data_IF_770619537128
#
_entry.id   IF_770619537128
#
_cell.length_a   1.000
_cell.length_b   1.000
_cell.length_c   1.000
_cell.angle_alpha   90.00
_cell.angle_beta   90.00
_cell.angle_gamma   90.00
#
_symmetry.space_group_name_H-M   'P 1'
#
loop_
_entity.id
_entity.type
_entity.pdbx_description
1 polymer ?
#
# COMPACT_ATOMS: atom_id res chain seq x y z
N UNK A 1 -28.31 14.78 19.87
CA UNK A 1 -27.22 14.44 18.98
C UNK A 1 -26.83 13.65 18.53
N UNK A 2 -27.60 13.50 17.51
CA UNK A 2 -27.32 12.36 16.52
C UNK A 2 -25.73 12.24 15.91
N UNK A 3 -25.05 11.67 16.51
CA UNK A 3 -23.91 11.09 16.23
C UNK A 3 -23.75 10.88 14.94
N UNK A 4 -23.96 10.58 14.18
CA UNK A 4 -23.90 10.31 12.22
C UNK A 4 -22.73 9.59 12.22
N UNK A 5 -21.40 9.46 12.85
CA UNK A 5 -20.45 9.40 12.53
C UNK A 5 -20.28 7.40 12.20
N UNK A 6 -21.29 6.94 13.41
CA UNK A 6 -21.13 5.85 13.00
C UNK A 6 -21.39 5.27 11.83
N UNK A 7 -22.11 5.80 10.95
CA UNK A 7 -23.30 5.42 10.16
C UNK A 7 -22.11 5.59 8.90
N UNK A 8 -21.18 6.47 8.77
CA UNK A 8 -20.14 6.70 7.98
C UNK A 8 -19.32 5.40 7.98
N UNK A 9 -18.56 5.39 9.57
CA UNK A 9 -17.62 3.87 9.45
C UNK A 9 -18.55 2.71 9.06
N UNK A 10 -19.33 2.58 9.21
CA UNK A 10 -20.36 1.12 8.42
C UNK A 10 -20.45 0.81 7.54
N UNK A 11 -20.60 2.15 6.88
CA UNK A 11 -20.85 2.29 5.21
C UNK A 11 -19.10 2.23 4.43
N UNK A 12 -18.14 2.70 5.03
CA UNK A 12 -17.05 3.03 4.33
C UNK A 12 -16.42 1.34 4.49
N UNK A 13 -17.04 0.61 6.00
CA UNK A 13 -16.18 -0.65 6.25
C UNK A 13 -16.81 -1.45 5.08
N UNK A 14 -18.39 -1.51 5.09
CA UNK A 14 -18.86 -2.50 4.12
C UNK A 14 -18.64 -2.05 2.36
N UNK A 15 -18.13 -0.90 1.89
CA UNK A 15 -18.03 -0.06 0.69
C UNK A 15 -17.41 -1.62 -0.25
N UNK A 16 -15.91 -1.94 -0.04
CA UNK A 16 -15.33 -2.71 -0.53
C UNK A 16 -16.23 -4.18 -1.11
N UNK A 17 -16.60 -4.51 -0.09
CA UNK A 17 -17.55 -6.12 -0.04
C UNK A 17 -18.77 -5.62 -1.11
N UNK A 18 -19.62 -4.77 -0.96
CA UNK A 18 -20.80 -4.02 -1.76
C UNK A 18 -20.55 -3.90 -3.02
N UNK A 19 -18.94 -3.10 -3.32
CA UNK A 19 -19.16 -2.96 -4.42
C UNK A 19 -18.25 -3.73 -5.37
N UNK A 20 -17.93 -4.73 -4.53
CA UNK A 20 -16.84 -5.92 -5.53
C UNK A 20 -18.38 -6.64 -5.87
N UNK A 21 -19.29 -6.95 -5.43
CA UNK A 21 -20.44 -8.14 -5.24
C UNK A 21 -21.58 -7.48 -6.10
N UNK A 22 -21.58 -6.09 -6.20
CA UNK A 22 -22.59 -5.44 -7.36
C UNK A 22 -21.64 -4.83 -8.74
N UNK A 23 -20.28 -5.28 -8.42
CA UNK A 23 -19.70 -5.22 -9.83
C UNK A 23 -20.06 -6.31 -10.55
N UNK A 24 -19.63 -7.75 -9.84
CA UNK A 24 -19.72 -8.89 -10.13
C UNK A 24 -21.09 -9.00 -11.06
N UNK A 25 -22.51 -8.30 -10.75
CA UNK A 25 -23.48 -8.67 -11.15
C UNK A 25 -23.97 -7.56 -12.18
N UNK A 26 -23.48 -6.19 -12.49
CA UNK A 26 -23.66 -5.30 -13.26
C UNK A 26 -22.03 -5.55 -14.22
N UNK A 27 -21.34 -5.81 -14.33
CA UNK A 27 -19.95 -6.11 -15.12
C UNK A 27 -19.70 -4.54 -15.01
N UNK A 28 -19.90 -4.03 -14.57
CA UNK A 28 -19.70 -2.33 -15.02
C UNK A 28 -19.45 -1.70 -13.72
N UNK A 29 -18.28 -0.82 -13.55
CA UNK A 29 -17.62 -0.29 -12.42
C UNK A 29 -18.51 1.34 -12.12
N UNK A 30 -19.13 1.88 -12.97
CA UNK A 30 -20.04 3.22 -12.73
C UNK A 30 -20.90 2.76 -12.52
N UNK A 31 -21.99 1.93 -12.83
CA UNK A 31 -23.27 0.91 -12.42
C UNK A 31 -22.97 0.81 -11.26
N UNK A 32 -22.01 -0.46 -10.40
CA UNK A 32 -21.42 -0.97 -9.28
C UNK A 32 -21.56 0.34 -8.29
N UNK A 33 -20.81 1.47 -8.59
CA UNK A 33 -20.71 2.48 -7.76
C UNK A 33 -22.07 3.28 -6.93
N UNK A 34 -22.38 3.65 -8.13
CA UNK A 34 -23.83 4.30 -8.71
C UNK A 34 -25.16 3.65 -7.65
N UNK A 35 -25.00 2.22 -7.63
CA UNK A 35 -25.85 0.90 -6.88
C UNK A 35 -25.70 1.05 -5.23
N UNK A 36 -24.29 1.36 -5.26
CA UNK A 36 -23.50 1.13 -4.09
C UNK A 36 -24.04 2.63 -3.24
N UNK A 37 -24.33 3.61 -3.52
CA UNK A 37 -24.21 5.11 -2.86
C UNK A 37 -25.81 5.34 -3.22
N UNK A 38 -26.20 4.66 -4.25
CA UNK A 38 -28.14 4.66 -3.57
C UNK A 38 -28.35 4.05 -2.82
N UNK A 39 -27.52 2.86 -2.47
CA UNK A 39 -27.91 1.90 -1.39
C UNK A 39 -27.52 3.05 0.01
N UNK A 40 -26.23 3.07 -0.13
CA UNK A 40 -25.98 4.45 1.01
C UNK A 40 -26.82 5.37 1.33
N UNK A 41 -27.66 6.16 0.75
CA UNK A 41 -28.09 7.39 0.77
C UNK A 41 -29.71 7.04 1.13
N UNK A 42 -30.21 5.17 0.96
CA UNK A 42 -30.94 4.70 1.55
C UNK A 42 -30.56 4.24 3.58
N UNK A 43 -29.59 4.00 3.87
CA UNK A 43 -28.68 3.57 4.79
C UNK A 43 -29.52 5.22 5.54
N UNK A 44 -28.34 6.31 5.17
CA UNK A 44 -28.39 7.35 5.86
C UNK A 44 -29.59 7.78 5.86
N UNK A 45 -31.00 7.46 5.50
CA UNK A 45 -32.43 7.92 5.57
C UNK A 45 -33.04 6.83 6.65
N UNK A 46 -32.57 5.69 6.59
CA UNK A 46 -32.93 4.70 7.71
C UNK A 46 -32.74 4.23 8.65
N UNK A 47 -31.39 4.19 8.69
CA UNK A 47 -30.42 3.30 9.73
C UNK A 47 -30.17 4.27 11.18
N UNK A 48 -30.58 5.71 11.34
CA UNK A 48 -30.78 6.61 12.38
C UNK A 48 -31.66 6.44 13.25
N UNK A 49 -33.05 6.10 12.55
CA UNK A 49 -34.26 5.65 13.23
C UNK A 49 -34.65 4.53 13.48
N UNK A 50 -33.18 2.79 12.61
CA UNK A 50 -33.67 1.61 13.11
C UNK A 50 -32.56 1.12 13.48
N UNK A 51 -31.33 1.81 13.78
CA UNK A 51 -30.29 1.13 13.70
C UNK A 51 -30.02 0.70 12.49
N UNK A 52 -28.38 0.22 12.46
CA UNK A 52 -27.77 -0.50 10.86
C UNK A 52 -28.41 -2.18 10.93
N UNK A 53 -28.52 -2.89 10.14
CA UNK A 53 -28.45 -4.21 9.60
C UNK A 53 -27.29 -4.95 10.58
N UNK A 54 -27.94 -6.36 11.19
CA UNK A 54 -26.78 -7.24 11.70
C UNK A 54 -25.19 -7.74 10.63
N UNK A 55 -26.06 -7.41 9.21
CA UNK A 55 -25.28 -7.46 8.47
C UNK A 55 -25.35 -6.20 7.33
N UNK A 56 -24.86 -5.18 7.43
CA UNK A 56 -24.70 -4.06 6.40
C UNK A 56 -24.66 -4.39 5.27
N UNK A 57 -23.30 -5.27 4.96
CA UNK A 57 -22.73 -5.49 3.41
C UNK A 57 -24.03 -6.14 2.71
N UNK A 58 -24.40 -6.87 3.06
CA UNK A 58 -25.24 -7.56 2.45
C UNK A 58 -26.54 -6.84 2.29
N UNK A 59 -26.92 -6.20 3.07
CA UNK A 59 -27.88 -4.90 3.13
C UNK A 59 -27.40 -4.03 1.65
N UNK A 60 -26.69 -3.35 1.68
CA UNK A 60 -26.43 -2.90 0.82
C UNK A 60 -26.03 -3.34 -0.58
N UNK A 61 -25.59 -4.63 -0.57
CA UNK A 61 -25.49 -5.19 -2.07
C UNK A 61 -27.23 -5.39 -2.47
N UNK A 62 -27.96 -5.89 -1.60
CA UNK A 62 -29.40 -6.36 -1.97
C UNK A 62 -29.79 -5.08 -2.17
N UNK A 63 -30.28 -4.17 -1.85
CA UNK A 63 -30.50 -2.46 -2.00
C UNK A 63 -30.50 -1.83 -3.23
N UNK A 64 -28.95 -2.34 -3.29
CA UNK A 64 -27.84 -1.12 -4.44
C UNK A 64 -28.55 -1.67 -5.72
N UNK A 65 -28.66 -3.44 -6.07
CA UNK A 65 -28.78 -4.59 -6.88
C UNK A 65 -30.02 -3.80 -7.22
N UNK A 66 -31.11 -3.88 -6.38
CA UNK A 66 -32.55 -3.03 -6.40
C UNK A 66 -32.38 -2.09 -7.25
N UNK A 67 -32.29 -1.19 -6.16
CA UNK A 67 -32.19 0.10 -6.87
C UNK A 67 -31.58 0.15 -8.39
N UNK A 68 -30.49 0.25 -8.57
CA UNK A 68 -29.75 -0.18 -10.19
C UNK A 68 -30.35 -1.10 -10.97
N UNK A 69 -31.31 -2.09 -10.66
CA UNK A 69 -32.07 -3.05 -11.42
C UNK A 69 -33.46 -2.02 -12.20
N UNK A 70 -34.06 -1.55 -10.62
CA UNK A 70 -34.73 -0.57 -11.37
C UNK A 70 -34.47 0.85 -12.39
N UNK A 71 -33.30 1.47 -12.37
CA UNK A 71 -33.16 2.17 -13.17
C UNK A 71 -32.98 1.52 -14.59
N UNK A 72 -32.29 0.73 -14.51
CA UNK A 72 -32.20 -0.20 -15.65
C UNK A 72 -33.64 -0.15 -16.58
N UNK A 73 -34.59 -0.81 -15.78
CA UNK A 73 -35.69 -1.04 -15.82
C UNK A 73 -36.68 0.08 -16.48
N UNK A 74 -36.29 1.17 -15.81
CA UNK A 74 -36.69 2.56 -16.28
C UNK A 74 -36.22 3.40 -17.34
N UNK A 75 -35.29 3.03 -17.46
CA UNK A 75 -34.24 3.50 -18.66
C UNK A 75 -34.52 2.29 -20.24
N UNK A 76 -34.81 1.41 -20.34
CA UNK A 76 -35.39 0.49 -21.16
C UNK A 76 -36.77 0.61 -21.23
N UNK A 77 -36.97 1.32 -20.53
CA UNK A 77 -38.61 1.62 -20.71
C UNK A 77 -38.42 3.00 -21.62
N UNK A 78 -37.17 3.76 -22.35
CA UNK A 78 -36.87 4.94 -23.24
C UNK A 78 -36.63 4.04 -24.28
N UNK A 79 -36.45 2.64 -24.39
CA UNK A 79 -35.50 2.44 -25.98
C UNK A 79 -36.23 0.62 -26.07
N UNK A 80 -36.67 0.31 -27.47
CA UNK A 80 -36.75 -0.79 -27.31
C UNK A 80 -35.78 -2.18 -26.72
N UNK A 81 -36.37 -3.05 -26.28
CA UNK A 81 -35.79 -4.29 -26.01
C UNK A 81 -34.84 -5.01 -26.35
N UNK A 82 -33.38 -5.09 -26.04
CA UNK A 82 -32.63 -6.43 -26.62
C UNK A 82 -33.10 -7.82 -25.67
N UNK A 83 -32.83 -8.64 -26.34
CA UNK A 83 -33.16 -10.16 -25.85
C UNK A 83 -32.92 -10.73 -24.32
N UNK A 84 -33.84 -11.26 -23.91
CA UNK A 84 -34.31 -11.72 -22.65
C UNK A 84 -33.67 -13.11 -22.31
N UNK A 85 -32.30 -13.56 -22.96
CA UNK A 85 -31.36 -13.70 -22.63
C UNK A 85 -30.43 -13.35 -21.90
N UNK A 86 -30.38 -12.41 -21.42
CA UNK A 86 -28.66 -11.84 -20.46
C UNK A 86 -29.03 -11.52 -19.09
N UNK A 87 -30.66 -12.18 -18.92
CA UNK A 87 -31.06 -11.75 -17.79
C UNK A 87 -31.17 -13.49 -16.78
N UNK A 88 -30.23 -13.55 -15.50
CA UNK A 88 -30.11 -15.18 -15.36
C UNK A 88 -31.27 -14.96 -14.51
N UNK A 89 -32.32 -16.46 -14.48
CA UNK A 89 -33.50 -16.36 -13.70
C UNK A 89 -33.49 -15.99 -12.31
N UNK A 90 -34.95 -15.75 -11.14
CA UNK A 90 -34.82 -15.32 -10.32
C UNK A 90 -36.11 -16.39 -10.47
N UNK A 91 -35.62 -16.89 -8.80
CA UNK A 91 -37.14 -17.60 -7.90
C UNK A 91 -35.88 -17.85 -6.48
N UNK A 92 -36.26 -17.34 -5.42
CA UNK A 92 -35.78 -17.28 -4.05
C UNK A 92 -34.12 -16.91 -3.77
N UNK A 93 -34.11 -15.90 -4.01
CA UNK A 93 -32.50 -14.87 -3.61
C UNK A 93 -32.32 -14.50 -2.20
N UNK A 94 -33.21 -14.43 -1.23
CA UNK A 94 -33.38 -14.05 0.18
C UNK A 94 -32.08 -14.92 1.19
N UNK A 95 -32.28 -16.57 1.16
CA UNK A 95 -31.11 -17.35 1.45
C UNK A 95 -30.21 -17.43 1.11
N UNK A 96 -30.16 -17.78 -0.47
CA UNK A 96 -29.26 -18.19 -1.28
C UNK A 96 -28.46 -16.96 -1.12
N UNK A 97 -28.58 -15.41 -1.30
CA UNK A 97 -27.72 -14.40 -1.42
C UNK A 97 -27.11 -14.17 -0.10
N UNK A 98 -27.35 -14.74 1.48
CA UNK A 98 -26.71 -14.67 2.56
C UNK A 98 -25.86 -16.19 2.12
N UNK A 99 -25.98 -17.10 1.65
CA UNK A 99 -25.12 -17.89 2.07
C UNK A 99 -24.24 -18.18 0.75
N UNK A 100 -24.47 -17.18 -0.23
CA UNK A 100 -23.63 -17.08 -1.86
C UNK A 100 -22.54 -15.38 -1.08
N UNK A 101 -22.61 -15.44 -0.10
CA UNK A 101 -21.54 -14.00 0.73
C UNK A 101 -20.38 -14.67 1.66
N UNK A 102 -19.73 -16.40 1.38
CA UNK A 102 -19.05 -16.72 2.43
C UNK A 102 -18.08 -16.14 2.06
N UNK A 103 -17.10 -16.22 3.28
CA UNK A 103 -15.23 -15.74 3.33
C UNK A 103 -14.73 -15.99 1.97
N UNK A 104 -14.94 -16.64 0.88
CA UNK A 104 -14.50 -17.20 0.00
C UNK A 104 -14.79 -16.25 -0.97
N UNK A 105 -16.07 -16.30 -0.99
CA UNK A 105 -16.89 -15.47 -2.74
C UNK A 105 -16.31 -13.98 -2.42
N UNK A 106 -15.91 -13.15 -0.95
CA UNK A 106 -15.64 -12.25 -1.00
C UNK A 106 -14.04 -11.81 -1.28
N UNK A 107 -13.30 -12.71 -1.35
CA UNK A 107 -12.11 -12.54 -1.54
C UNK A 107 -12.18 -12.51 -3.25
N UNK A 108 -12.35 -13.41 -3.47
CA UNK A 108 -12.79 -13.42 -5.34
C UNK A 108 -12.92 -12.24 -5.87
N UNK A 109 -14.13 -11.43 -5.31
CA UNK A 109 -14.29 -10.26 -5.80
C UNK A 109 -13.26 -8.94 -5.65
N UNK A 110 -12.73 -8.71 -4.23
CA UNK A 110 -11.60 -8.24 -3.50
C UNK A 110 -10.48 -8.27 -4.94
N UNK A 111 -10.48 -9.51 -5.38
CA UNK A 111 -8.86 -10.00 -6.38
C UNK A 111 -9.59 -9.61 -7.08
N UNK A 112 -10.65 -9.73 -8.29
CA UNK A 112 -11.29 -9.19 -9.22
C UNK A 112 -11.10 -7.73 -9.52
N UNK A 113 -11.88 -6.74 -8.43
CA UNK A 113 -11.61 -5.48 -7.79
C UNK A 113 -10.13 -4.84 -7.97
N UNK A 114 -8.70 -5.78 -7.31
CA UNK A 114 -7.29 -5.58 -7.75
C UNK A 114 -6.93 -5.27 -9.31
N UNK A 115 -7.14 -6.19 -9.50
CA UNK A 115 -6.78 -6.61 -11.12
C UNK A 115 -7.25 -5.57 -12.18
N UNK A 116 -8.71 -5.35 -11.81
CA UNK A 116 -9.42 -4.23 -12.47
C UNK A 116 -8.57 -2.69 -12.55
N UNK A 117 -8.51 -2.57 -11.35
CA UNK A 117 -7.37 -1.51 -10.40
C UNK A 117 -6.15 -1.34 -11.39
N UNK A 118 -5.43 -2.58 -11.54
CA UNK A 118 -4.04 -2.55 -11.91
C UNK A 118 -3.92 -3.11 -13.46
N UNK A 119 -4.88 -2.49 -14.24
CA UNK A 119 -5.57 -2.59 -15.66
C UNK A 119 -3.98 -2.15 -16.84
N UNK A 120 -3.41 -2.60 -17.11
CA UNK A 120 -2.29 -2.49 -17.85
C UNK A 120 -2.24 -1.04 -18.99
N UNK A 121 -3.42 -0.59 -19.56
CA UNK A 121 -3.54 0.84 -20.11
C UNK A 121 -3.71 1.85 -18.84
N UNK A 122 -4.12 1.76 -17.95
CA UNK A 122 -3.80 2.43 -16.83
C UNK A 122 -2.66 3.10 -16.16
N UNK A 123 -1.87 3.93 -16.14
CA UNK A 123 -0.65 4.65 -15.51
C UNK A 123 -1.42 4.46 -14.25
N UNK A 124 0.24 3.97 -13.33
CA UNK A 124 0.28 3.66 -12.41
C UNK A 124 -0.09 4.42 -11.14
N UNK A 125 0.35 6.14 -11.57
CA UNK A 125 -0.85 6.73 -10.45
C UNK A 125 -2.95 6.72 -10.60
N UNK A 126 -3.16 6.13 -11.65
CA UNK A 126 -4.41 6.18 -11.63
C UNK A 126 -5.00 4.87 -11.35
N UNK A 127 -4.23 3.71 -11.49
CA UNK A 127 -4.20 2.23 -11.07
C UNK A 127 -4.59 2.29 -9.20
N UNK A 128 -3.51 2.99 -8.59
CA UNK A 128 -2.76 3.36 -7.08
C UNK A 128 -4.38 4.33 -6.60
N UNK A 129 -4.89 4.87 -7.02
CA UNK A 129 -6.01 5.92 -6.83
C UNK A 129 -7.09 5.57 -6.84
N UNK A 130 -7.53 4.53 -7.70
CA UNK A 130 -8.58 3.98 -8.13
C UNK A 130 -8.62 2.40 -7.01
N UNK A 131 -7.40 1.96 -6.91
CA UNK A 131 -7.20 0.45 -5.87
C UNK A 131 -7.62 1.29 -4.35
N UNK A 132 -6.95 2.29 -4.23
CA UNK A 132 -7.53 2.91 -2.98
C UNK A 132 -8.87 3.27 -2.34
N UNK A 133 -9.83 4.22 -3.95
CA UNK A 133 -10.40 4.50 -3.90
C UNK A 133 -11.16 3.31 -3.58
N UNK A 134 -11.36 2.19 -4.62
CA UNK A 134 -12.49 1.29 -4.89
C UNK A 134 -12.23 -0.10 -3.95
N UNK A 135 -10.99 -0.47 -3.90
CA UNK A 135 -10.92 -1.46 -3.15
C UNK A 135 -10.55 -1.38 -1.65
N UNK A 136 -9.70 0.14 -1.37
CA UNK A 136 -9.25 0.66 0.88
C UNK A 136 -10.83 1.13 0.77
N UNK A 137 -11.65 1.68 0.02
CA UNK A 137 -12.53 2.40 0.21
C UNK A 137 -12.16 3.96 0.79
N UNK A 138 -11.19 4.07 0.24
CA UNK A 138 -10.75 5.99 0.82
C UNK A 138 -11.31 6.93 0.16
N UNK A 139 -12.20 8.08 1.05
CA UNK A 139 -12.65 9.05 0.57
C UNK A 139 -11.49 9.85 -0.96
N UNK A 140 -12.34 10.38 -1.28
CA UNK A 140 -11.75 11.17 -2.74
C UNK A 140 -10.21 12.57 -1.93
N UNK A 141 -10.76 12.94 -1.08
CA UNK A 141 -10.23 13.71 0.49
C UNK A 141 -8.79 13.26 0.54
N UNK A 142 -8.95 12.43 1.49
CA UNK A 142 -7.92 11.40 1.99
C UNK A 142 -6.43 10.85 0.89
N UNK A 143 -7.65 10.62 -0.31
CA UNK A 143 -6.61 9.78 -1.77
C UNK A 143 -5.92 10.86 -1.94
N UNK A 144 -6.62 12.16 -2.23
CA UNK A 144 -6.01 13.94 -2.83
C UNK A 144 -4.68 13.94 -1.58
N UNK A 145 -5.10 13.52 -0.01
CA UNK A 145 -3.97 14.53 0.69
C UNK A 145 -2.87 13.37 0.49
N UNK A 146 -2.82 12.27 0.68
CA UNK A 146 -1.62 11.37 0.43
C UNK A 146 -1.14 11.44 -1.17
N UNK A 147 -1.77 11.84 -1.86
CA UNK A 147 -0.96 12.09 -3.16
C UNK A 147 -0.22 13.94 -3.37
N UNK A 148 -0.71 14.32 -2.03
CA UNK A 148 -0.65 16.16 -2.34
C UNK A 148 -0.77 17.05 -3.35
N UNK A 149 -2.25 16.55 -4.09
CA UNK A 149 -2.76 17.07 -4.81
C UNK A 149 -4.53 17.91 -4.54
N UNK A 150 -4.99 18.85 -5.29
CA UNK A 150 -6.13 19.28 -4.81
C UNK A 150 -7.47 18.31 -5.15
N UNK A 151 -8.24 18.21 -4.36
CA UNK A 151 -9.51 17.66 -4.16
C UNK A 151 -9.77 17.17 -5.70
N UNK A 152 -10.59 18.29 -6.44
CA UNK A 152 -11.12 18.23 -8.06
C UNK A 152 -9.93 17.26 -8.96
N UNK A 153 -8.73 17.48 -8.78
CA UNK A 153 -7.55 16.93 -9.37
C UNK A 153 -8.05 15.76 -9.15
N UNK A 154 -7.73 15.01 -7.37
CA UNK A 154 -7.83 13.78 -7.63
C UNK A 154 -9.35 13.51 -8.33
N UNK A 155 -10.56 13.60 -7.97
CA UNK A 155 -11.72 13.40 -8.70
C UNK A 155 -11.82 13.07 -10.36
N UNK A 156 -11.23 14.16 -10.55
CA UNK A 156 -11.06 13.84 -12.14
C UNK A 156 -10.13 12.82 -12.45
N UNK A 157 -8.97 12.76 -11.57
CA UNK A 157 -8.18 11.29 -12.17
C UNK A 157 -8.65 10.29 -12.25
N UNK A 158 -9.84 9.98 -10.51
CA UNK A 158 -10.78 8.78 -10.47
C UNK A 158 -11.48 8.96 -11.95
N UNK A 159 -12.26 9.45 -11.90
CA UNK A 159 -12.84 9.75 -13.22
C UNK A 159 -12.49 9.13 -14.56
N UNK A 160 -11.31 9.16 -14.78
CA UNK A 160 -10.79 9.19 -16.11
C UNK A 160 -9.78 7.82 -15.92
N UNK A 161 -9.56 6.94 -14.61
CA UNK A 161 -9.43 6.00 -14.79
C UNK A 161 -10.53 4.81 -15.09
N UNK A 162 -11.91 5.22 -14.67
CA UNK A 162 -12.97 4.72 -14.33
C UNK A 162 -13.49 4.47 -15.69
N UNK A 163 -13.57 5.65 -16.54
CA UNK A 163 -14.13 5.82 -18.30
C UNK A 163 -13.08 5.01 -18.98
N UNK A 164 -12.11 5.02 -18.59
CA UNK A 164 -10.72 4.11 -19.57
C UNK A 164 -10.90 2.54 -19.30
N UNK A 165 -11.35 2.16 -17.88
CA UNK A 165 -11.92 0.83 -17.75
C UNK A 165 -12.71 0.59 -18.45
N UNK A 166 -13.85 1.08 -18.26
CA UNK A 166 -15.22 1.03 -18.76
C UNK A 166 -15.02 0.98 -20.36
N UNK A 167 -14.69 1.84 -20.86
CA UNK A 167 -14.47 1.93 -22.43
C UNK A 167 -13.50 0.75 -23.51
N UNK A 168 -12.88 -0.16 -21.89
CA UNK A 168 -12.07 -1.32 -23.17
C UNK A 168 -12.33 -3.10 -22.83
N UNK A 169 -14.14 -2.70 -22.74
CA UNK A 169 -14.84 -3.61 -22.95
C UNK A 169 -14.28 -4.64 -22.02
N UNK A 170 -13.79 -4.96 -20.92
CA UNK A 170 -13.00 -5.80 -20.45
C UNK A 170 -13.61 -7.10 -19.86
N UNK A 171 -13.84 -8.45 -20.19
CA UNK A 171 -14.26 -9.34 -19.67
C UNK A 171 -14.17 -9.47 -18.18
N UNK A 172 -15.23 -9.64 -17.59
CA UNK A 172 -15.03 -9.01 -15.83
C UNK A 172 -14.93 -10.80 -15.22
N UNK A 173 -13.93 -11.67 -15.66
CA UNK A 173 -13.50 -12.77 -15.34
C UNK A 173 -12.51 -12.60 -14.17
N UNK A 174 -12.51 -13.63 -13.57
CA UNK A 174 -11.09 -13.93 -12.31
C UNK A 174 -10.08 -13.89 -14.08
N UNK A 175 -9.18 -13.28 -13.94
CA UNK A 175 -8.12 -13.54 -14.90
C UNK A 175 -7.89 -15.21 -14.72
N UNK A 176 -7.50 -15.46 -15.98
CA UNK A 176 -7.07 -16.80 -16.07
C UNK A 176 -5.74 -17.39 -15.42
N UNK A 177 -4.96 -18.67 -15.29
CA UNK A 177 -4.02 -18.48 -13.87
C UNK A 177 -2.98 -17.86 -14.89
N UNK A 178 -2.79 -18.09 -15.72
CA UNK A 178 -1.32 -17.40 -16.50
C UNK A 178 -1.23 -15.57 -16.69
N UNK A 179 -2.69 -15.44 -16.68
CA UNK A 179 -2.81 -13.89 -16.71
C UNK A 179 -2.79 -13.43 -15.23
N UNK A 180 -3.16 -14.13 -14.54
CA UNK A 180 -3.01 -13.91 -13.18
C UNK A 180 -1.35 -14.08 -12.62
N UNK A 181 -0.90 -14.43 -12.93
CA UNK A 181 1.16 -14.32 -12.77
C UNK A 181 1.82 -13.25 -13.30
N UNK A 182 0.87 -13.30 -14.81
CA UNK A 182 1.60 -11.72 -15.03
C UNK A 182 1.28 -10.51 -14.00
N UNK A 183 -0.20 -10.58 -13.87
CA UNK A 183 -0.39 -9.17 -13.34
C UNK A 183 -0.30 -9.54 -11.93
N UNK A 184 -0.15 -10.56 -11.40
CA UNK A 184 0.59 -10.56 -9.96
C UNK A 184 1.62 -9.59 -9.10
N UNK A 185 2.87 -9.17 -10.41
CA UNK A 185 3.64 -8.30 -10.22
C UNK A 185 3.39 -7.07 -10.24
N UNK A 186 2.42 -7.07 -11.02
CA UNK A 186 2.16 -5.35 -11.20
C UNK A 186 1.03 -4.89 -9.97
N UNK A 187 0.38 -6.31 -9.17
CA UNK A 187 -0.93 -5.85 -7.99
C UNK A 187 0.22 -5.83 -7.30
N UNK A 188 1.23 -6.89 -7.11
CA UNK A 188 2.36 -6.75 -5.36
C UNK A 188 2.92 -5.01 -5.41
N UNK A 189 3.02 -4.80 -6.67
CA UNK A 189 3.95 -3.78 -6.99
C UNK A 189 2.77 -2.07 -6.05
N UNK A 190 1.64 -2.35 -6.60
CA UNK A 190 0.51 -1.32 -6.52
C UNK A 190 0.78 -1.84 -4.68
N UNK A 191 0.12 -2.75 -3.78
CA UNK A 191 0.18 -3.15 -2.60
C UNK A 191 0.77 -2.65 -1.90
N UNK A 192 2.72 -2.45 -2.50
CA UNK A 192 3.40 -2.36 -1.95
C UNK A 192 3.52 -0.65 -1.96
N UNK A 193 3.34 -0.21 -2.86
CA UNK A 193 3.06 1.38 -3.08
C UNK A 193 2.04 1.98 -1.78
N UNK A 194 0.86 1.84 -2.10
CA UNK A 194 0.10 1.55 -0.92
C UNK A 194 0.64 1.44 0.66
N UNK A 195 1.45 0.23 0.35
CA UNK A 195 2.24 0.52 2.25
C UNK A 195 2.91 1.61 2.39
N UNK A 196 3.55 1.65 1.50
CA UNK A 196 4.83 2.90 1.95
C UNK A 196 4.19 4.06 1.73
N UNK A 197 2.79 4.67 1.19
CA UNK A 197 2.75 6.02 2.03
C UNK A 197 2.09 6.23 2.89
N UNK A 198 1.50 4.70 3.43
CA UNK A 198 1.33 4.60 4.91
C UNK A 198 2.51 4.96 5.80
N UNK A 199 3.74 4.15 5.49
CA UNK A 199 4.48 3.89 6.14
C UNK A 199 5.40 5.29 6.57
N UNK A 200 5.21 5.99 5.98
CA UNK A 200 6.02 7.57 6.14
C UNK A 200 5.51 8.25 6.80
N UNK A 201 3.62 8.21 6.84
CA UNK A 201 2.83 8.85 7.36
C UNK A 201 2.90 9.02 9.32
N UNK A 202 2.75 10.80 9.50
CA UNK A 202 2.56 10.18 11.29
C UNK A 202 1.52 9.37 11.84
N UNK A 203 1.37 9.19 12.80
CA UNK A 203 0.70 8.28 13.10
C UNK A 203 -0.50 9.02 13.92
N UNK A 204 -0.52 10.55 13.76
CA UNK A 204 -1.75 11.09 13.96
C UNK A 204 -2.81 11.70 12.96
N UNK A 205 -2.03 11.37 11.70
CA UNK A 205 -3.27 10.87 10.76
C UNK A 205 -3.81 9.38 10.20
N UNK A 206 -3.87 8.95 11.27
CA UNK A 206 -4.69 7.35 11.81
C UNK A 206 -6.32 7.39 11.36
N UNK A 207 -6.54 7.49 10.30
CA UNK A 207 -8.33 7.24 10.82
C UNK A 207 -8.58 6.41 11.33
N UNK A 208 -10.03 6.33 11.48
CA UNK A 208 -10.80 4.97 12.37
C UNK A 208 -10.84 4.02 11.96
N UNK A 209 -9.96 4.02 10.94
CA UNK A 209 -9.81 2.55 10.12
C UNK A 209 -8.62 2.34 10.36
N UNK A 210 -7.35 2.60 10.89
CA UNK A 210 -5.77 2.56 10.52
C UNK A 210 -5.30 3.23 9.87
N UNK A 211 -3.76 2.91 9.71
CA UNK A 211 -3.37 3.61 8.50
C UNK A 211 -3.05 3.06 7.59
N UNK A 212 -2.53 3.54 6.55
CA UNK A 212 -2.38 3.32 4.50
C UNK A 212 -1.07 1.73 4.80
N UNK A 213 -0.53 1.94 5.78
CA UNK A 213 0.43 0.61 5.94
C UNK A 213 -0.56 -0.71 6.35
N UNK A 214 -1.59 -0.27 7.16
CA UNK A 214 -2.34 -1.43 7.53
C UNK A 214 -3.19 -2.15 6.59
N UNK A 215 -3.58 -1.18 5.54
CA UNK A 215 -4.24 -1.65 4.64
C UNK A 215 -3.60 -2.42 3.42
N UNK A 216 -2.32 -1.70 3.52
CA UNK A 216 -1.52 -2.48 2.36
C UNK A 216 -1.34 -4.07 2.93
N UNK A 217 -0.94 -3.91 4.01
CA UNK A 217 -0.97 -5.07 5.04
C UNK A 217 -2.06 -6.02 4.69
N UNK A 218 -3.24 -5.61 4.85
CA UNK A 218 -4.54 -6.66 4.65
C UNK A 218 -4.78 -6.87 3.45
N UNK A 219 -4.31 -6.04 2.09
CA UNK A 219 -4.63 -6.50 0.68
C UNK A 219 -3.11 -7.43 0.34
N UNK A 220 -2.06 -7.57 1.21
CA UNK A 220 -0.83 -8.55 1.11
C UNK A 220 -1.46 -9.66 1.27
N UNK A 221 -2.05 -9.87 2.82
CA UNK A 221 -2.82 -11.21 3.49
C UNK A 221 -3.79 -11.68 2.41
N UNK A 222 -5.15 -10.70 1.56
CA UNK A 222 -5.99 -10.97 0.85
C UNK A 222 -4.94 -12.04 -0.60
N UNK A 223 -4.28 -10.96 -0.57
CA UNK A 223 -3.34 -11.86 -2.20
C UNK A 223 -2.88 -13.48 -1.81
N UNK A 224 -2.25 -13.36 -0.38
CA UNK A 224 -1.46 -14.62 -0.24
C UNK A 224 -2.84 -15.93 -0.05
N UNK A 225 -4.10 -15.23 0.34
CA UNK A 225 -4.91 -16.65 0.61
C UNK A 225 -5.35 -16.39 -1.29
N UNK A 226 -4.67 -16.00 -2.36
CA UNK A 226 -5.21 -16.56 -2.94
C UNK A 226 -4.19 -17.02 -3.83
N UNK A 227 -3.01 -16.59 -3.45
CA UNK A 227 -1.98 -17.38 -4.08
C UNK A 227 -0.59 -17.69 -3.17
N UNK A 228 -1.51 -19.16 -2.29
CA UNK A 228 -0.52 -19.69 -1.02
C UNK A 228 0.77 -20.12 -1.72
N UNK A 229 0.95 -20.85 -2.70
CA UNK A 229 2.35 -21.21 -2.93
C UNK A 229 3.49 -20.20 -3.63
N UNK A 230 2.54 -18.43 -3.60
CA UNK A 230 3.50 -17.45 -4.35
C UNK A 230 4.55 -17.13 -3.78
N UNK A 231 5.70 -17.25 -3.79
CA UNK A 231 7.22 -16.68 -2.74
C UNK A 231 7.28 -15.97 -2.68
N UNK A 232 7.00 -15.04 -3.96
CA UNK A 232 7.35 -13.90 -3.82
C UNK A 232 5.73 -12.44 -3.00
N UNK A 233 4.44 -13.12 -3.20
CA UNK A 233 3.72 -12.67 -2.15
C UNK A 233 3.80 -12.95 -0.75
N UNK A 234 4.32 -14.18 -0.69
CA UNK A 234 4.76 -14.11 0.86
C UNK A 234 6.20 -13.12 1.62
N UNK A 235 7.22 -13.07 0.47
CA UNK A 235 8.60 -11.90 0.76
C UNK A 235 7.60 -10.35 0.78
N UNK A 236 6.77 -10.31 -0.10
CA UNK A 236 6.04 -9.02 0.19
C UNK A 236 5.36 -8.76 1.71
N UNK A 237 4.76 -9.77 1.85
CA UNK A 237 4.07 -9.95 3.45
C UNK A 237 5.09 -9.63 4.38
N UNK A 238 5.78 -10.14 4.27
CA UNK A 238 7.02 -10.24 5.52
C UNK A 238 7.41 -9.32 5.66
N UNK A 239 8.59 -8.52 4.28
CA UNK A 239 9.04 -6.99 3.88
C UNK A 239 7.55 -6.13 4.91
N UNK A 240 6.58 -6.10 4.39
CA UNK A 240 5.55 -5.34 5.20
C UNK A 240 4.98 -5.33 6.63
N UNK A 241 4.74 -6.82 7.02
CA UNK A 241 5.02 -7.17 8.63
C UNK A 241 6.10 -6.34 9.46
N UNK A 242 7.28 -6.89 8.78
CA UNK A 242 8.80 -6.54 9.60
C UNK A 242 8.76 -4.89 9.91
N UNK A 243 8.84 -3.99 8.22
CA UNK A 243 8.44 -2.74 8.37
C UNK A 243 7.76 -2.49 9.46
N UNK A 244 6.35 -2.84 9.33
CA UNK A 244 4.94 -2.13 10.28
C UNK A 244 5.21 -2.44 12.11
N UNK A 245 6.14 -3.73 11.98
CA UNK A 245 6.34 -3.83 13.75
C UNK A 245 7.20 -3.05 14.79
N UNK A 246 7.75 -2.26 13.81
CA UNK A 246 8.74 -0.75 14.60
C UNK A 246 7.86 0.48 14.36
N UNK A 247 6.60 0.40 14.17
CA UNK A 247 5.91 1.48 14.24
C UNK A 247 6.27 2.64 14.65
N UNK A 248 5.88 2.13 16.44
CA UNK A 248 5.84 2.56 17.59
C UNK A 248 7.32 2.99 17.76
N UNK A 249 8.50 2.40 16.95
CA UNK A 249 9.73 2.99 17.56
C UNK A 249 10.51 4.27 16.71
N UNK A 250 9.31 4.58 15.63
CA UNK A 250 10.23 5.68 14.36
C UNK A 250 10.25 6.82 15.08
N UNK A 251 9.09 7.19 15.47
CA UNK A 251 9.13 8.70 16.09
C UNK A 251 9.44 8.78 17.78
N UNK A 252 10.30 9.96 18.40
CA UNK A 252 10.22 10.04 19.47
C UNK A 252 8.68 11.21 19.68
N UNK A 253 8.49 11.32 20.95
CA UNK A 253 7.50 12.26 21.76
C UNK A 253 7.14 13.53 21.09
N UNK A 254 8.60 14.09 20.39
CA UNK A 254 8.19 15.25 19.86
C UNK A 254 8.10 15.04 18.19
N UNK A 255 7.89 14.18 17.84
CA UNK A 255 7.94 13.78 16.32
C UNK A 255 9.21 13.73 15.49
N UNK A 256 9.94 13.58 16.57
CA UNK A 256 11.43 13.41 15.50
C UNK A 256 11.86 12.06 15.08
N UNK A 257 12.86 11.87 13.83
CA UNK A 257 13.01 10.28 13.66
C UNK A 257 13.93 9.97 14.86
N UNK A 258 13.58 8.41 14.56
CA UNK A 258 14.44 7.53 15.59
C UNK A 258 14.99 7.21 14.99
N UNK A 259 16.79 6.71 14.56
CA UNK A 259 17.30 5.71 13.55
C UNK A 259 17.30 4.81 14.37
N UNK A 260 17.44 4.18 13.07
CA UNK A 260 16.68 2.09 13.23
C UNK A 260 17.84 1.87 14.31
N UNK A 261 19.07 2.36 14.51
CA UNK A 261 20.41 1.62 15.48
C UNK A 261 19.79 2.31 16.78
N UNK A 262 19.18 2.90 17.30
CA UNK A 262 18.32 3.99 18.58
C UNK A 262 17.17 3.80 18.82
N UNK A 263 16.15 2.69 17.82
CA UNK A 263 15.02 2.41 18.17
C UNK A 263 14.61 1.75 19.40
N UNK A 264 14.10 1.87 20.55
CA UNK A 264 13.92 0.97 21.40
C UNK A 264 13.34 -0.28 20.94
N UNK A 265 14.41 -1.40 20.50
CA UNK A 265 13.51 -2.60 20.21
C UNK A 265 12.35 -3.39 20.98
N UNK A 266 12.16 -3.42 22.61
CA UNK A 266 11.18 -3.20 23.18
C UNK A 266 9.74 -2.81 22.91
N UNK A 267 9.87 -1.73 22.55
CA UNK A 267 8.46 -1.14 21.79
C UNK A 267 8.17 -1.76 20.38
N UNK A 268 9.01 -2.73 19.75
CA UNK A 268 8.47 -3.86 18.48
C UNK A 268 7.67 -4.84 18.77
N UNK A 269 6.84 -4.78 17.86
CA UNK A 269 5.20 -5.83 17.58
C UNK A 269 6.34 -7.35 17.66
N UNK A 270 6.57 -8.17 18.33
CA UNK A 270 7.00 -9.62 18.15
C UNK A 270 6.11 -10.20 17.42
N UNK A 271 4.77 -9.71 17.09
CA UNK A 271 3.93 -10.97 16.53
C UNK A 271 3.83 -10.64 15.36
N UNK A 272 3.91 -9.43 14.64
CA UNK A 272 4.29 -9.36 13.36
C UNK A 272 5.66 -9.42 12.59
N UNK A 273 6.53 -9.74 13.97
CA UNK A 273 7.67 -10.09 13.60
C UNK A 273 7.92 -11.65 13.70
N UNK A 274 7.00 -12.30 14.43
CA UNK A 274 6.82 -13.50 14.92
C UNK A 274 6.50 -14.12 12.97
N UNK A 275 5.57 -13.68 12.66
CA UNK A 275 4.29 -13.67 11.28
C UNK A 275 5.43 -13.40 10.09
N UNK A 276 6.13 -12.57 10.04
CA UNK A 276 7.07 -12.27 9.16
C UNK A 276 7.94 -12.95 8.42
N UNK A 277 8.84 -13.35 9.55
CA UNK A 277 9.49 -14.08 9.73
C UNK A 277 9.46 -15.69 9.67
N UNK A 278 7.79 -16.40 9.80
CA UNK A 278 7.44 -17.57 9.27
C UNK A 278 7.19 -17.39 7.94
N UNK A 279 6.80 -16.24 7.77
CA UNK A 279 6.08 -15.80 5.96
C UNK A 279 7.45 -16.44 4.98
N UNK A 280 8.51 -15.40 5.52
CA UNK A 280 10.38 -15.55 4.35
C UNK A 280 11.01 -16.94 4.86
N UNK A 281 10.81 -17.22 5.87
CA UNK A 281 11.38 -19.10 5.85
C UNK A 281 10.23 -19.57 5.09
N UNK A 282 9.03 -19.97 5.15
CA UNK A 282 8.26 -20.30 3.92
C UNK A 282 8.86 -20.29 2.68
N UNK A 283 8.65 -18.81 2.29
CA UNK A 283 9.14 -18.35 0.99
C UNK A 283 10.72 -19.03 0.24
N UNK A 284 11.19 -18.86 1.04
CA UNK A 284 13.25 -19.39 0.84
C UNK A 284 12.85 -20.86 0.53
N UNK A 285 11.73 -21.81 1.08
CA UNK A 285 11.44 -23.16 1.10
C UNK A 285 11.80 -23.54 -0.42
N UNK A 286 10.79 -22.85 -1.29
CA UNK A 286 10.24 -22.76 -2.16
C UNK A 286 11.18 -22.81 -3.43
N UNK A 287 12.56 -21.80 -2.75
CA UNK A 287 13.93 -21.71 -3.88
C UNK A 287 13.94 -21.14 -4.96
N UNK A 288 12.77 -20.47 -4.96
CA UNK A 288 12.70 -19.36 -6.65
C UNK A 288 12.65 -17.93 -5.42
N UNK A 289 14.07 -17.16 -5.71
CA UNK A 289 14.23 -15.83 -4.71
C UNK A 289 13.81 -14.70 -5.90
N UNK A 290 13.08 -13.60 -5.73
CA UNK A 290 12.67 -12.52 -5.94
C UNK A 290 12.90 -11.89 -5.19
N UNK A 291 13.15 -10.28 -5.67
CA UNK A 291 13.11 -8.82 -4.75
C UNK A 291 12.88 -8.84 -3.33
N UNK A 292 11.12 -9.08 -3.44
CA UNK A 292 10.12 -8.41 -2.15
C UNK A 292 10.71 -9.62 -1.01
N UNK A 293 11.33 -11.14 -1.32
CA UNK A 293 12.00 -12.13 -0.74
C UNK A 293 12.89 -11.68 -0.34
N UNK A 294 14.46 -11.20 -1.17
CA UNK A 294 15.46 -10.57 -0.32
C UNK A 294 15.49 -9.29 0.54
N UNK A 295 14.46 -8.48 0.13
CA UNK A 295 13.56 -7.41 0.54
C UNK A 295 13.74 -7.54 2.26
N UNK A 296 12.43 -8.52 2.33
CA UNK A 296 11.95 -9.16 3.86
C UNK A 296 13.40 -9.80 3.94
N UNK A 297 13.95 -10.39 3.86
CA UNK A 297 15.32 -11.43 4.00
C UNK A 297 16.89 -10.36 5.27
N UNK A 298 16.30 -9.05 4.39
CA UNK A 298 17.05 -7.96 4.92
C UNK A 298 16.51 -7.45 5.94
N UNK A 299 15.43 -7.40 5.86
CA UNK A 299 14.22 -6.86 7.30
C UNK A 299 14.22 -7.58 8.44
N UNK A 300 14.26 -9.18 7.66
CA UNK A 300 14.33 -10.42 8.79
C UNK A 300 15.86 -10.50 9.36
N UNK A 301 16.97 -9.77 8.93
CA UNK A 301 17.97 -9.85 9.82
C UNK A 301 18.02 -8.62 11.21
N UNK A 302 17.88 -7.54 10.68
CA UNK A 302 17.17 -6.56 11.73
C UNK A 302 16.51 -6.83 12.54
N UNK A 303 15.54 -8.00 12.33
CA UNK A 303 14.43 -7.76 13.19
C UNK A 303 14.88 -8.62 14.19
N UNK A 304 15.78 -9.97 13.79
CA UNK A 304 16.61 -11.25 14.51
C UNK A 304 17.29 -10.44 15.48
N UNK A 305 17.98 -9.58 15.61
CA UNK A 305 18.92 -9.24 15.76
C UNK A 305 18.56 -8.56 17.41
N UNK A 306 18.82 -8.86 19.04
CA UNK A 306 18.95 -8.37 20.02
C UNK A 306 18.95 -7.11 20.10
N UNK A 307 20.20 -6.65 19.82
CA UNK A 307 20.64 -5.41 19.83
C UNK A 307 21.11 -4.78 18.51
N UNK A 308 21.71 -3.31 17.98
CA UNK A 308 21.78 -3.03 16.92
C UNK A 308 22.94 -3.52 15.90
N UNK A 309 23.89 -3.69 17.35
CA UNK A 309 25.22 -4.09 17.06
C UNK A 309 25.34 -5.72 16.99
N UNK A 310 24.25 -6.59 16.86
CA UNK A 310 24.27 -8.03 16.78
C UNK A 310 23.82 -8.29 15.45
N UNK A 311 23.38 -6.72 14.58
CA UNK A 311 23.20 -7.15 13.40
C UNK A 311 23.98 -7.67 12.10
N UNK A 312 23.83 -8.55 11.37
CA UNK A 312 24.48 -9.30 10.49
C UNK A 312 24.66 -8.30 9.27
N UNK A 313 25.48 -7.71 9.02
CA UNK A 313 25.92 -6.75 7.90
C UNK A 313 26.61 -7.79 6.90
N UNK A 314 27.02 -8.49 7.16
CA UNK A 314 27.91 -9.24 5.79
C UNK A 314 26.64 -9.97 5.38
N UNK A 315 26.13 -10.45 6.01
CA UNK A 315 24.77 -11.04 5.19
C UNK A 315 23.66 -10.12 4.79
N UNK A 316 23.63 -8.77 5.04
CA UNK A 316 22.93 -7.77 4.32
C UNK A 316 23.39 -7.29 3.46
N UNK A 317 25.33 -7.40 3.26
CA UNK A 317 25.79 -6.53 1.82
C UNK A 317 25.70 -7.73 0.75
N UNK A 318 25.40 -9.17 1.19
CA UNK A 318 25.02 -10.27 0.39
C UNK A 318 24.05 -10.32 0.10
N UNK A 319 22.83 -10.04 0.59
CA UNK A 319 21.53 -9.62 0.15
C UNK A 319 21.30 -8.44 -1.02
N UNK A 320 21.90 -7.38 -0.16
CA UNK A 320 21.87 -5.96 -1.19
C UNK A 320 22.39 -6.22 -2.67
N UNK A 321 23.61 -7.09 -2.68
CA UNK A 321 24.06 -7.10 -3.93
C UNK A 321 23.56 -8.23 -4.81
N UNK A 322 23.06 -8.70 -4.12
CA UNK A 322 21.36 -10.02 -4.86
C UNK A 322 20.95 -9.33 -5.75
N UNK A 323 20.07 -8.29 -4.55
CA UNK A 323 19.26 -7.27 -4.98
C UNK A 323 19.49 -6.41 -6.01
N UNK A 324 20.43 -6.34 -5.97
CA UNK A 324 21.08 -5.04 -7.50
C UNK A 324 21.23 -6.23 -8.90
N UNK A 325 21.40 -7.47 -8.62
CA UNK A 325 21.04 -8.32 -9.86
C UNK A 325 19.90 -8.04 -10.24
N UNK A 326 18.63 -9.01 -9.59
CA UNK A 326 17.36 -8.71 -9.70
C UNK A 326 16.63 -7.37 -10.08
N UNK A 327 16.81 -6.61 -9.49
CA UNK A 327 16.36 -4.98 -9.63
C UNK A 327 17.54 -3.94 -9.79
N UNK A 328 17.83 -4.02 -11.18
CA UNK A 328 19.45 -2.91 -11.11
C UNK A 328 18.50 -0.97 -10.75
N UNK A 329 19.03 -0.72 -9.67
CA UNK A 329 18.74 0.40 -9.24
C UNK A 329 19.55 1.62 -8.36
N UNK A 330 19.65 2.48 -8.89
CA UNK A 330 20.76 3.66 -7.99
C UNK A 330 20.55 3.80 -6.60
N UNK A 331 19.10 3.40 -6.54
CA UNK A 331 18.77 3.67 -4.88
C UNK A 331 18.80 2.31 -4.24
N UNK A 332 19.01 1.17 -4.75
CA UNK A 332 19.84 -0.11 -3.92
C UNK A 332 20.93 0.16 -3.60
N UNK A 333 22.03 0.90 -4.78
CA UNK A 333 23.28 0.57 -4.84
C UNK A 333 23.86 1.57 -3.42
N UNK A 334 22.37 2.70 -3.85
CA UNK A 334 22.83 3.71 -2.32
C UNK A 334 22.67 2.94 -0.87
N UNK A 335 21.51 2.25 -0.49
CA UNK A 335 20.87 1.35 0.72
C UNK A 335 21.72 0.69 0.45
N UNK A 336 22.69 0.03 -0.44
CA UNK A 336 23.87 -1.12 -0.21
C UNK A 336 25.10 -0.69 0.40
N UNK A 337 25.24 0.90 0.03
CA UNK A 337 26.68 1.54 0.71
C UNK A 337 26.29 1.45 2.05
N UNK A 338 25.61 1.69 2.47
CA UNK A 338 25.04 1.95 4.27
C UNK A 338 25.93 0.04 4.57
N UNK A 339 25.58 -0.73 4.28
CA UNK A 339 25.43 -2.12 4.69
C UNK A 339 27.30 -2.16 4.35
N UNK A 340 27.83 -1.91 3.29
CA UNK A 340 29.07 -1.45 3.20
C UNK A 340 30.06 -0.72 3.96
N UNK A 341 29.40 0.15 4.07
CA UNK A 341 29.94 0.97 5.52
C UNK A 341 30.37 0.61 6.79
N UNK A 342 29.28 -0.44 7.35
CA UNK A 342 29.15 -1.38 8.36
C UNK A 342 30.37 -2.45 8.37
N UNK A 343 30.43 -2.47 7.28
CA UNK A 343 31.17 -4.01 7.09
C UNK A 343 32.85 -3.65 6.70
N UNK A 344 32.80 -2.87 5.74
CA UNK A 344 34.26 -2.15 5.05
C UNK A 344 34.41 -0.72 5.37
N UNK A 345 34.00 -0.19 6.03
CA UNK A 345 34.11 1.37 6.60
C UNK A 345 33.72 2.22 5.38
N UNK A 346 33.58 3.53 6.00
CA UNK A 346 32.88 4.77 5.14
C UNK A 346 33.58 5.19 3.70
N UNK A 347 34.84 4.82 3.88
CA UNK A 347 35.84 5.25 2.34
C UNK A 347 35.22 4.28 1.29
N UNK A 348 35.01 3.03 1.74
CA UNK A 348 34.66 1.94 0.42
C UNK A 348 33.42 2.29 0.10
N UNK A 349 32.15 2.30 1.16
CA UNK A 349 30.78 3.28 1.15
C UNK A 349 30.60 4.60 -0.10
N UNK A 350 31.50 5.33 0.28
CA UNK A 350 31.70 6.70 -0.17
C UNK A 350 32.33 6.62 -2.01
N UNK A 351 33.37 5.19 -1.90
CA UNK A 351 33.50 5.31 -3.29
C UNK A 351 32.17 5.00 -4.25
N UNK A 352 31.65 3.66 -3.23
CA UNK A 352 30.26 2.88 -4.06
C UNK A 352 28.88 4.25 -4.33
N UNK A 353 28.87 5.45 -3.65
CA UNK A 353 28.01 6.13 -3.82
C UNK A 353 28.32 7.21 -4.49
N UNK A 354 29.58 8.08 -4.95
CA UNK A 354 29.60 8.78 -5.68
C UNK A 354 29.65 8.79 -7.16
N UNK A 355 29.81 7.51 -7.96
CA UNK A 355 29.20 7.39 -8.92
C UNK A 355 27.65 7.60 -9.38
N UNK A 356 27.00 7.62 -8.62
CA UNK A 356 25.43 7.70 -8.14
C UNK A 356 24.83 9.51 -8.41
N UNK A 357 26.18 10.10 -7.85
CA UNK A 357 25.80 11.58 -7.72
C UNK A 357 25.19 12.28 -9.14
N UNK A 358 25.17 12.01 -9.99
CA UNK A 358 24.51 12.51 -11.43
C UNK A 358 22.69 12.39 -11.79
N UNK A 359 22.90 10.65 -11.19
CA UNK A 359 20.92 9.92 -11.29
C UNK A 359 20.62 10.01 -10.15
N UNK A 360 21.22 10.54 -8.63
CA UNK A 360 20.24 10.72 -7.32
C UNK A 360 20.42 12.11 -6.99
N UNK A 361 20.69 13.11 -7.96
CA UNK A 361 21.12 14.83 -7.60
C UNK A 361 20.41 15.36 -7.01
N UNK A 362 18.66 14.76 -7.65
CA UNK A 362 17.83 15.28 -6.56
C UNK A 362 17.01 14.72 -5.66
N UNK A 363 17.46 13.77 -4.94
CA UNK A 363 17.32 12.88 -4.02
C UNK A 363 17.94 12.87 -2.76
N UNK A 364 17.06 13.35 -1.74
CA UNK A 364 17.44 13.56 -0.28
C UNK A 364 18.24 12.59 0.28
N UNK A 365 17.82 11.27 0.02
CA UNK A 365 18.94 10.55 1.06
C UNK A 365 19.89 9.90 0.28
N UNK A 366 20.13 10.44 -0.80
CA UNK A 366 21.66 10.62 -1.52
C UNK A 366 23.02 11.54 -0.99
N UNK A 367 22.13 12.88 -0.12
CA UNK A 367 22.84 13.47 0.11
C UNK A 367 22.82 13.72 1.31
N UNK A 368 21.92 12.46 1.97
CA UNK A 368 22.26 12.35 3.74
C UNK A 368 22.97 11.33 3.65
N UNK A 369 23.34 10.28 3.23
CA UNK A 369 24.18 9.13 3.02
C UNK A 369 25.82 9.88 2.88
N UNK A 370 25.60 10.65 1.75
CA UNK A 370 27.03 10.89 1.49
C UNK A 370 27.74 12.16 2.40
N UNK A 371 27.01 12.43 3.39
CA UNK A 371 27.03 13.43 3.79
C UNK A 371 27.52 13.12 5.70
N UNK A 372 26.82 11.84 5.60
CA UNK A 372 26.78 11.04 6.95
C UNK A 372 28.46 10.53 6.79
N UNK A 373 28.73 9.79 5.51
CA UNK A 373 29.83 9.40 5.44
C UNK A 373 31.12 10.27 5.26
N UNK A 374 31.04 11.06 4.76
CA UNK A 374 32.20 12.27 4.84
C UNK A 374 32.49 12.63 5.59
N UNK A 375 31.22 12.79 6.93
CA UNK A 375 31.36 13.00 8.22
C UNK A 375 32.53 12.20 9.14
N UNK A 376 31.93 10.98 8.90
CA UNK A 376 32.80 9.68 9.46
C UNK A 376 34.56 10.01 8.92
N UNK A 377 34.95 10.45 7.71
CA UNK A 377 36.14 10.39 7.25
C UNK A 377 36.60 11.84 7.76
N UNK A 378 36.42 12.59 8.18
CA UNK A 378 36.52 14.06 8.98
C UNK A 378 36.84 15.21 7.59
N UNK A 379 35.19 14.75 6.74
CA UNK A 379 35.74 16.01 5.69
C UNK A 379 34.35 16.76 5.56
N UNK A 380 34.55 17.78 6.76
CA UNK A 380 34.08 18.55 7.46
C UNK A 380 33.09 19.66 5.99
N UNK A 381 34.02 20.24 5.57
CA UNK A 381 33.46 21.47 4.73
C UNK A 381 32.87 20.59 3.68
N UNK A 382 33.34 19.07 2.86
CA UNK A 382 32.29 18.47 2.45
C UNK A 382 30.99 17.57 2.47
N UNK A 383 31.13 17.65 3.71
CA UNK A 383 30.02 16.96 4.52
C UNK A 383 28.81 17.84 4.78
N UNK A 384 29.05 19.21 4.91
CA UNK A 384 28.56 20.44 5.48
C UNK A 384 27.86 20.57 3.72
N UNK A 385 28.16 20.45 2.86
CA UNK A 385 28.24 20.96 1.14
C UNK A 385 26.45 19.82 1.13
N UNK A 386 27.27 18.46 1.20
CA UNK A 386 25.61 17.79 0.97
C UNK A 386 25.04 18.05 1.80
N UNK A 387 25.04 17.77 3.12
CA UNK A 387 23.63 18.24 4.62
C UNK A 387 22.80 19.28 3.75
N UNK A 388 23.76 20.54 3.25
CA UNK A 388 23.13 21.60 2.90
C UNK A 388 22.19 21.29 1.67
N UNK A 389 22.43 20.51 0.97
CA UNK A 389 21.96 19.65 -0.50
C UNK A 389 20.75 19.26 0.35
N UNK A 390 20.98 17.94 1.35
CA UNK A 390 20.01 17.14 1.70
C UNK A 390 19.25 17.87 2.37
N UNK A 391 19.28 19.23 3.14
CA UNK A 391 18.24 19.73 4.21
C UNK A 391 17.34 20.78 2.70
N UNK A 392 17.98 20.66 1.51
CA UNK A 392 17.16 22.11 0.75
C UNK A 392 16.19 21.07 -0.21
N UNK A 393 16.50 19.59 0.02
CA UNK A 393 15.58 18.68 -0.72
C UNK A 393 14.36 17.98 0.23
N UNK A 394 14.18 18.29 1.29
CA UNK A 394 13.77 17.80 2.66
C UNK A 394 12.42 17.60 2.36
N UNK A 395 11.43 16.62 2.24
CA UNK A 395 9.87 16.63 2.24
C UNK A 395 9.50 16.67 3.44
N UNK A 396 9.75 16.40 4.40
CA UNK A 396 8.82 16.57 6.10
C UNK A 396 9.93 17.24 6.44
N UNK A 397 9.19 17.90 7.72
CA UNK A 397 10.12 18.69 8.83
C UNK A 397 10.94 17.81 9.50
N UNK A 398 10.70 15.91 9.83
CA UNK A 398 11.19 15.49 10.32
C UNK A 398 12.30 14.92 9.45
N UNK A 399 12.69 15.16 8.07
CA UNK A 399 13.65 14.94 7.58
C UNK A 399 14.57 16.05 7.58
N UNK A 400 13.99 17.25 7.51
CA UNK A 400 15.19 18.51 8.41
C UNK A 400 15.26 18.42 9.41
N UNK A 401 14.49 18.68 10.41
CA UNK A 401 15.14 18.15 11.65
C UNK A 401 16.44 17.51 11.61
N UNK A 402 16.00 16.25 10.85
CA UNK A 402 17.40 15.30 11.38
C UNK A 402 18.83 15.72 10.54
N UNK A 403 18.46 16.45 9.47
CA UNK A 403 19.39 16.88 8.68
C UNK A 403 20.55 18.13 9.19
N UNK A 404 19.40 19.13 10.40
CA UNK A 404 19.86 20.40 10.87
C UNK A 404 20.78 19.34 12.23
N UNK A 405 20.51 18.83 12.83
CA UNK A 405 21.39 17.95 14.12
C UNK A 405 22.57 17.30 13.20
N UNK A 406 22.87 16.96 12.52
CA UNK A 406 24.05 16.72 11.94
C UNK A 406 24.98 17.97 11.46
N UNK A 407 24.23 19.27 10.65
CA UNK A 407 24.87 20.80 10.84
C UNK A 407 25.38 20.89 11.95
N UNK A 408 24.65 20.97 13.27
CA UNK A 408 24.53 21.67 14.60
C UNK A 408 26.22 21.04 14.90
N UNK A 409 25.73 19.89 14.63
CA UNK A 409 26.69 18.30 15.25
C UNK A 409 28.52 19.04 14.54
N UNK A 410 28.68 19.19 13.55
CA UNK A 410 29.76 19.85 12.65
C UNK A 410 30.13 21.13 12.71
N UNK A 411 29.16 21.64 13.35
CA UNK A 411 29.64 23.27 13.94
C UNK A 411 30.19 23.54 15.25
N UNK A 412 29.68 22.59 16.40
CA UNK A 412 30.26 21.97 17.25
C UNK A 412 31.75 21.44 17.61
N UNK A 413 32.09 20.51 16.39
CA UNK A 413 33.33 19.80 16.01
C UNK A 413 34.66 20.83 15.74
N UNK A 414 33.62 22.07 14.93
CA UNK A 414 34.87 23.08 14.43
C UNK A 414 35.14 23.89 15.12
N UNK A 415 34.62 24.48 16.28
CA UNK A 415 34.53 25.28 17.40
C UNK A 415 35.40 25.06 18.55
#
# INVERSE_FOLDING_TARGET
MNDIGWIDAVLTAARPQAVGALLRYFRDLDTAEEAFQEACLRALKTWPQNGPPRDAAAWLIFVGRNAAMDDVRRRAKQVALPDEAAISDLDDAESELADRLDGEQYRDDILRLLFVCCHPELPSTQQIALALRIVCGLSVKQIARAFLVGDAAMEQRITRAKARIGGAGLPFETPGAVERAERLATVSAMVYLVFNEGYSARSEEATTRGTLADDGIWLARLLLRVFPQEPEVMGLMALMLLQQARAAARFDDKGAIVLLEDQDRGLWDDKRIAEGLALIDKAMRHRRPGAYQVQAAIAALHARAKRAEDTDWAQIDLLYANLERLEPSPVVTLNRAVAVNKVRGPAAALEMVEPLGAKLANYFYFHGVKGALLQQLDRCAEARAAFDRAIALANTPAEAAHIRQHLDHLDRENA
#
